data_IF_334189282036
#
_entry.id   IF_334189282036
#
_cell.length_a   1.000
_cell.length_b   1.000
_cell.length_c   1.000
_cell.angle_alpha   90.00
_cell.angle_beta   90.00
_cell.angle_gamma   90.00
#
_symmetry.space_group_name_H-M   'P 1'
#
loop_
_entity.id
_entity.type
_entity.pdbx_description
1 polymer ?
#
# COMPACT_ATOMS: atom_id res chain seq x y z
N UNK A 1 -7.98 3.25 -25.17
CA UNK A 1 -7.74 4.12 -23.91
C UNK A 1 -8.78 4.32 -23.06
N UNK A 2 -9.20 3.94 -22.01
CA UNK A 2 -9.89 4.81 -21.25
C UNK A 2 -9.50 5.56 -20.20
N UNK A 3 -10.35 7.01 -20.85
CA UNK A 3 -10.40 7.87 -19.97
C UNK A 3 -11.37 7.76 -18.26
N UNK A 4 -10.95 8.07 -17.21
CA UNK A 4 -11.30 8.28 -16.07
C UNK A 4 -12.24 9.59 -15.94
N UNK A 5 -13.69 9.32 -16.58
CA UNK A 5 -14.77 10.22 -16.47
C UNK A 5 -15.39 9.42 -14.69
N UNK A 6 -16.29 10.33 -14.17
CA UNK A 6 -16.64 10.10 -12.99
C UNK A 6 -17.47 8.65 -12.95
N UNK A 7 -18.08 8.17 -14.38
CA UNK A 7 -18.79 7.35 -14.38
C UNK A 7 -17.98 6.02 -14.91
N UNK A 8 -16.71 6.04 -14.64
CA UNK A 8 -15.85 5.20 -14.90
C UNK A 8 -15.36 4.96 -13.41
N UNK A 9 -15.89 5.55 -12.44
CA UNK A 9 -15.18 5.12 -11.19
C UNK A 9 -16.09 4.21 -10.56
N UNK A 10 -17.79 4.67 -10.87
CA UNK A 10 -18.53 3.60 -10.42
C UNK A 10 -18.58 2.21 -10.89
N UNK A 11 -17.88 1.98 -11.96
CA UNK A 11 -17.96 0.24 -12.46
C UNK A 11 -16.91 -0.36 -12.19
N UNK A 12 -15.83 0.26 -11.57
CA UNK A 12 -14.73 -0.21 -10.84
C UNK A 12 -14.93 -1.44 -9.71
N UNK A 13 -15.99 -1.10 -9.04
CA UNK A 13 -16.28 -1.86 -7.57
C UNK A 13 -16.52 -3.36 -7.76
N UNK A 14 -17.04 -3.82 -7.15
CA UNK A 14 -17.19 -4.90 -6.41
C UNK A 14 -16.86 -6.53 -7.37
N UNK A 15 -15.36 -7.14 -6.37
CA UNK A 15 -15.14 -8.11 -6.41
C UNK A 15 -16.08 -8.87 -5.51
N UNK A 16 -16.81 -9.44 -5.97
CA UNK A 16 -18.09 -10.55 -5.40
C UNK A 16 -17.22 -12.29 -5.43
N UNK A 17 -16.51 -12.57 -5.34
CA UNK A 17 -16.11 -13.80 -5.38
C UNK A 17 -14.30 -13.78 -4.58
N UNK A 18 -14.31 -14.33 -3.36
CA UNK A 18 -13.45 -14.81 -2.58
C UNK A 18 -13.73 -15.06 -1.02
N UNK A 19 -14.88 -15.78 -0.75
CA UNK A 19 -14.93 -16.29 0.62
C UNK A 19 -13.66 -16.77 1.40
N UNK A 20 -12.64 -16.78 0.83
CA UNK A 20 -11.36 -17.25 1.31
C UNK A 20 -10.27 -16.56 1.41
N UNK A 21 -10.34 -15.63 0.65
CA UNK A 21 -9.29 -14.38 1.25
C UNK A 21 -9.44 -13.33 2.32
N UNK A 22 -8.08 -12.91 3.11
CA UNK A 22 -8.69 -11.90 4.09
C UNK A 22 -9.59 -10.99 3.26
N UNK A 23 -10.27 -10.47 4.36
CA UNK A 23 -11.08 -8.74 4.16
C UNK A 23 -9.86 -7.84 4.01
N UNK A 24 -9.03 -8.19 2.54
CA UNK A 24 -8.44 -6.67 2.33
C UNK A 24 -9.32 -5.45 2.16
N UNK A 25 -10.73 -5.51 1.64
CA UNK A 25 -11.09 -4.61 1.54
C UNK A 25 -11.44 -3.13 2.89
N UNK A 26 -11.20 -4.19 3.95
CA UNK A 26 -11.02 -3.50 5.67
C UNK A 26 -9.47 -2.52 5.26
N UNK A 27 -8.64 -2.84 4.68
CA UNK A 27 -7.31 -1.97 4.94
C UNK A 27 -7.45 -1.60 4.05
N UNK A 28 -7.98 -1.46 2.57
CA UNK A 28 -7.81 -0.44 1.40
C UNK A 28 -9.07 0.38 1.69
N UNK A 29 -10.34 0.36 2.19
CA UNK A 29 -11.53 1.40 2.78
C UNK A 29 -10.38 2.51 3.99
N UNK A 30 -9.97 1.97 4.64
CA UNK A 30 -9.51 2.55 5.68
C UNK A 30 -7.77 3.83 5.15
N UNK A 31 -7.99 3.11 4.04
CA UNK A 31 -6.50 3.46 3.21
C UNK A 31 -6.88 4.68 2.31
N UNK A 32 -7.84 4.30 1.77
CA UNK A 32 -8.73 5.11 0.71
C UNK A 32 -8.90 5.89 1.21
N UNK A 33 -9.76 6.21 2.47
CA UNK A 33 -10.16 7.12 2.67
C UNK A 33 -8.81 8.12 3.59
N UNK A 34 -8.19 7.60 3.89
CA UNK A 34 -6.77 8.39 4.42
C UNK A 34 -6.45 9.36 3.31
N UNK A 35 -6.04 8.86 2.16
CA UNK A 35 -5.47 9.41 1.18
C UNK A 35 -6.59 10.68 0.54
N UNK A 36 -8.23 10.48 0.63
CA UNK A 36 -8.95 11.13 -0.30
C UNK A 36 -9.43 11.95 0.72
N UNK A 37 -9.29 12.27 1.76
CA UNK A 37 -9.21 13.24 3.15
C UNK A 37 -8.20 14.63 2.78
N UNK A 38 -7.05 14.43 2.17
CA UNK A 38 -5.95 15.33 1.74
C UNK A 38 -6.27 15.30 0.43
N UNK A 39 -6.59 14.46 -0.85
CA UNK A 39 -5.75 14.24 -1.82
C UNK A 39 -7.12 14.37 -3.03
N UNK A 40 -8.64 13.63 -2.47
CA UNK A 40 -9.70 13.58 -3.21
C UNK A 40 -10.20 14.54 -4.29
N UNK A 41 -9.44 15.69 -3.92
CA UNK A 41 -10.30 16.84 -4.71
C UNK A 41 -8.84 16.97 -6.10
N UNK A 42 -7.94 16.76 -5.80
CA UNK A 42 -6.69 16.57 -7.00
C UNK A 42 -6.51 15.83 -7.32
N UNK A 43 -6.92 14.64 -7.08
CA UNK A 43 -6.22 13.06 -7.49
C UNK A 43 -7.59 12.01 -7.67
N UNK A 44 -7.56 11.10 -8.46
CA UNK A 44 -8.26 10.47 -8.58
C UNK A 44 -7.58 8.75 -7.70
N UNK A 45 -8.15 8.23 -6.93
CA UNK A 45 -7.82 7.23 -5.98
C UNK A 45 -8.44 5.97 -6.05
N UNK A 46 -8.06 4.81 -6.82
CA UNK A 46 -8.37 4.13 -7.42
C UNK A 46 -7.96 2.54 -6.20
N UNK A 47 -8.64 1.36 -6.22
CA UNK A 47 -8.75 0.34 -5.81
C UNK A 47 -8.37 -0.43 -6.80
N UNK A 48 -7.86 -1.32 -6.95
CA UNK A 48 -7.18 -2.38 -7.80
C UNK A 48 -6.67 -1.92 -9.74
N UNK A 49 -6.53 -0.80 -9.76
CA UNK A 49 -6.31 -0.23 -10.92
C UNK A 49 -6.05 -0.98 -12.21
N UNK A 50 -4.75 -1.98 -11.87
CA UNK A 50 -4.27 -3.18 -12.66
C UNK A 50 -5.10 -4.39 -12.55
N UNK A 51 -6.18 -4.66 -11.84
CA UNK A 51 -6.80 -5.89 -11.96
C UNK A 51 -5.94 -6.66 -10.46
N UNK A 52 -6.23 -7.54 -10.40
CA UNK A 52 -5.93 -8.43 -9.16
C UNK A 52 -4.45 -9.06 -8.69
N UNK A 53 -3.95 -8.77 -9.46
CA UNK A 53 -2.27 -9.29 -9.36
C UNK A 53 -1.47 -8.02 -9.55
N UNK A 54 -1.81 -6.87 -9.14
CA UNK A 54 -2.09 -5.32 -9.67
C UNK A 54 -1.36 -4.48 -8.38
N UNK A 55 -1.11 -3.49 -8.02
CA UNK A 55 -1.33 -2.61 -7.24
C UNK A 55 -2.40 -3.09 -6.25
N UNK A 56 -2.63 -2.87 -4.92
CA UNK A 56 -4.17 -2.67 -3.98
C UNK A 56 -4.67 -1.10 -4.27
N UNK A 57 -3.91 -0.23 -4.49
CA UNK A 57 -4.01 1.49 -4.40
C UNK A 57 -3.22 2.20 -5.38
N UNK A 58 -3.93 2.41 -6.29
CA UNK A 58 -3.36 3.73 -7.23
C UNK A 58 -3.98 4.95 -6.99
N UNK A 59 -3.11 6.03 -7.08
CA UNK A 59 -3.11 7.67 -7.26
C UNK A 59 -3.23 8.20 -8.55
N UNK A 60 -3.85 8.64 -9.28
CA UNK A 60 -3.77 9.42 -10.53
C UNK A 60 -3.82 10.89 -10.97
N UNK A 61 -3.43 11.64 -11.70
CA UNK A 61 -3.99 12.85 -12.14
C UNK A 61 -5.49 12.65 -12.78
N UNK A 62 -6.08 13.59 -11.96
CA UNK A 62 -7.67 14.22 -12.97
C UNK A 62 -7.48 14.11 -14.31
N UNK A 63 -8.42 13.42 -15.10
CA UNK A 63 -8.10 13.51 -16.39
C UNK A 63 -7.30 12.47 -17.24
N UNK A 64 -6.38 11.69 -16.40
CA UNK A 64 -5.40 11.21 -17.27
C UNK A 64 -5.70 9.87 -17.35
N UNK A 65 -5.10 9.00 -18.21
CA UNK A 65 -5.75 7.96 -18.98
C UNK A 65 -5.02 6.68 -17.40
N UNK A 66 -6.10 5.91 -17.00
CA UNK A 66 -5.45 4.44 -15.95
C UNK A 66 -4.48 3.76 -17.03
N UNK A 67 -3.15 3.72 -16.56
CA UNK A 67 -1.98 3.33 -16.98
C UNK A 67 -0.87 3.26 -16.23
N UNK A 68 -0.08 2.27 -16.28
CA UNK A 68 0.90 2.29 -15.34
C UNK A 68 2.32 3.45 -15.35
N UNK A 69 2.52 3.87 -16.63
CA UNK A 69 2.99 5.01 -17.15
C UNK A 69 2.36 6.46 -16.11
N UNK A 70 1.08 6.58 -16.38
CA UNK A 70 0.27 7.64 -15.41
C UNK A 70 -0.01 7.62 -14.04
N UNK A 71 0.28 6.53 -13.50
CA UNK A 71 0.27 6.45 -11.69
C UNK A 71 1.43 7.58 -10.89
N UNK A 72 0.55 8.20 -10.66
CA UNK A 72 1.69 8.77 -9.78
C UNK A 72 2.37 8.45 -8.64
N UNK A 73 2.07 7.37 -7.70
CA UNK A 73 1.98 6.40 -6.64
C UNK A 73 1.43 5.58 -6.54
N UNK A 74 1.42 4.06 -6.60
CA UNK A 74 0.95 2.97 -6.10
C UNK A 74 0.98 2.54 -4.69
N UNK A 75 0.17 2.04 -4.28
CA UNK A 75 0.86 1.25 -2.78
C UNK A 75 0.01 -0.62 -3.31
N UNK A 76 1.09 -1.05 -2.19
CA UNK A 76 0.45 -2.63 -2.20
C UNK A 76 -0.34 -2.75 -0.49
N UNK A 77 -0.78 -3.21 0.03
CA UNK A 77 -1.28 -3.53 1.32
C UNK A 77 -1.13 -4.53 1.98
N UNK A 78 -0.81 -4.72 3.32
CA UNK A 78 -0.45 -6.00 3.87
C UNK A 78 -1.17 -6.01 5.42
N UNK A 79 -1.80 -7.14 6.00
CA UNK A 79 -1.96 -6.87 7.21
C UNK A 79 -1.12 -7.90 7.88
N UNK A 80 -0.52 -7.41 8.68
CA UNK A 80 0.33 -8.41 9.83
C UNK A 80 -0.12 -8.73 10.79
N UNK A 81 -0.58 -10.22 10.70
CA UNK A 81 -1.46 -11.08 11.51
C UNK A 81 -0.80 -11.51 13.33
N UNK A 82 0.45 -10.95 13.41
CA UNK A 82 1.19 -10.79 14.62
C UNK A 82 1.58 -9.65 14.94
N UNK A 83 1.13 -8.55 14.05
CA UNK A 83 1.12 -7.59 14.79
C UNK A 83 0.30 -6.68 15.40
N UNK A 84 -0.16 -6.77 16.68
CA UNK A 84 -1.72 -6.52 17.54
C UNK A 84 -1.08 -5.04 17.63
N UNK A 85 -2.18 -4.47 18.61
CA UNK A 85 -1.97 -3.04 18.87
C UNK A 85 -0.42 -2.56 19.29
N UNK A 86 0.26 -2.54 19.32
CA UNK A 86 1.64 -2.06 19.23
C UNK A 86 2.56 -3.13 18.80
N UNK A 87 3.40 -2.22 17.96
CA UNK A 87 4.84 -3.52 17.46
C UNK A 87 5.37 -4.19 18.49
N UNK A 88 5.72 -5.35 18.07
CA UNK A 88 6.30 -5.91 19.24
C UNK A 88 7.49 -5.18 19.39
N UNK A 89 8.18 -5.23 20.98
CA UNK A 89 9.71 -5.27 21.02
C UNK A 89 10.76 -5.91 20.32
N UNK A 90 10.12 -6.94 19.96
CA UNK A 90 11.16 -8.20 19.20
C UNK A 90 10.93 -7.95 17.88
N UNK A 91 10.28 -7.18 17.52
CA UNK A 91 10.00 -6.91 15.80
C UNK A 91 10.62 -5.72 15.24
N UNK A 92 11.72 -6.49 14.42
CA UNK A 92 13.03 -5.58 13.89
C UNK A 92 12.60 -5.01 12.38
N UNK A 93 12.11 -6.35 11.67
CA UNK A 93 11.70 -6.30 10.32
C UNK A 93 10.60 -6.24 9.81
N UNK A 94 9.22 -5.95 8.84
CA UNK A 94 9.09 -5.89 8.00
C UNK A 94 9.28 -6.61 6.88
N UNK A 95 8.36 -7.88 6.42
CA UNK A 95 8.92 -9.10 5.24
C UNK A 95 8.07 -8.33 4.07
N UNK A 96 9.11 -7.85 3.32
CA UNK A 96 8.40 -7.44 1.53
C UNK A 96 9.19 -8.35 0.74
N UNK A 97 7.97 -9.51 -0.08
CA UNK A 97 7.86 -10.00 -0.51
C UNK A 97 8.67 -10.16 -1.76
N UNK A 98 9.62 -11.18 -2.38
CA UNK A 98 10.33 -10.65 -3.89
C UNK A 98 9.50 -10.32 -4.71
N UNK A 99 8.57 -11.27 -4.93
CA UNK A 99 7.71 -11.57 -5.77
C UNK A 99 6.83 -9.81 -6.38
N UNK A 100 7.09 -8.66 -5.54
CA UNK A 100 6.57 -7.56 -5.07
C UNK A 100 7.40 -6.66 -5.64
N UNK A 101 9.11 -6.91 -5.95
CA UNK A 101 9.90 -6.25 -7.13
C UNK A 101 9.31 -5.37 -8.47
N UNK A 102 8.41 -6.14 -9.02
CA UNK A 102 7.71 -5.51 -10.21
C UNK A 102 7.11 -4.28 -10.15
N UNK A 103 6.56 -3.89 -8.58
CA UNK A 103 6.20 -2.59 -8.55
C UNK A 103 7.57 -1.58 -8.35
N UNK A 104 8.28 -1.85 -8.54
CA UNK A 104 9.79 -1.00 -8.44
C UNK A 104 9.96 -0.23 -9.79
N UNK A 105 8.91 -0.78 -10.75
CA UNK A 105 9.31 0.39 -12.27
C UNK A 105 8.62 1.35 -12.16
N UNK A 106 7.15 1.23 -11.16
CA UNK A 106 6.42 2.34 -11.09
C UNK A 106 7.11 3.56 -10.85
N UNK A 107 6.97 4.91 -11.49
CA UNK A 107 7.43 5.76 -10.36
C UNK A 107 7.82 6.01 -8.68
N UNK A 108 6.83 6.05 -8.49
CA UNK A 108 6.55 5.86 -6.31
C UNK A 108 5.83 4.84 -6.60
N UNK A 109 6.05 4.20 -5.57
CA UNK A 109 5.44 2.70 -5.13
C UNK A 109 5.96 2.83 -3.55
N UNK A 110 4.45 2.79 -2.54
CA UNK A 110 4.70 2.17 -0.98
C UNK A 110 4.13 1.25 -0.62
N UNK A 111 4.82 0.34 -0.08
CA UNK A 111 4.19 -0.88 0.92
C UNK A 111 3.37 -0.22 2.14
N UNK A 112 2.44 -0.64 2.36
CA UNK A 112 1.55 -0.86 3.73
C UNK A 112 1.78 -1.74 4.33
N UNK A 113 1.86 -1.97 5.84
CA UNK A 113 1.61 -2.93 6.54
C UNK A 113 0.98 -2.57 7.91
N UNK A 114 0.06 -2.88 7.81
CA UNK A 114 -1.53 -3.15 8.91
C UNK A 114 -0.91 -3.58 10.19
N UNK A 115 -1.44 -3.03 11.58
CA UNK A 115 -1.61 -4.04 12.37
C UNK A 115 -2.82 -4.81 11.82
N UNK A 116 -2.78 -6.18 13.15
CA UNK A 116 -4.09 -6.85 12.97
C UNK A 116 -5.32 -6.45 13.39
N UNK A 117 -5.55 -5.67 14.12
CA UNK A 117 -6.63 -4.61 14.59
C UNK A 117 -7.24 -3.37 13.89
N UNK A 118 -5.89 -3.60 12.81
CA UNK A 118 -5.91 -2.10 11.54
C UNK A 118 -6.35 -0.88 12.60
N UNK A 119 -5.81 -0.64 13.87
CA UNK A 119 -5.85 0.63 14.56
C UNK A 119 -4.28 1.43 13.82
N UNK A 120 -3.12 0.59 13.24
CA UNK A 120 -2.11 1.49 12.91
C UNK A 120 -2.10 1.01 11.14
N UNK A 121 -0.76 1.69 11.07
CA UNK A 121 -0.07 1.28 9.73
C UNK A 121 1.08 1.51 9.61
N UNK A 122 2.32 1.26 9.22
CA UNK A 122 3.31 1.40 8.87
C UNK A 122 3.55 1.99 6.69
N UNK A 123 4.64 3.13 6.41
CA UNK A 123 4.41 3.05 5.37
C UNK A 123 6.36 2.90 4.84
N UNK A 124 6.14 2.33 4.57
CA UNK A 124 8.12 1.98 3.28
C UNK A 124 7.78 2.50 2.12
N UNK A 125 8.44 3.40 1.66
CA UNK A 125 8.86 3.95 0.13
C UNK A 125 9.89 2.97 -0.69
N UNK A 126 9.30 2.59 -1.81
CA UNK A 126 10.16 2.18 -3.08
C UNK A 126 11.87 2.00 -2.31
N UNK A 127 12.67 3.59 -2.15
CA UNK A 127 13.92 3.81 -1.94
C UNK A 127 14.22 3.26 -0.66
N UNK A 128 13.41 3.30 0.36
CA UNK A 128 13.65 2.72 1.21
C UNK A 128 13.96 1.15 1.60
N UNK A 129 13.06 0.82 1.00
CA UNK A 129 12.76 -0.81 0.87
C UNK A 129 14.25 -1.68 0.05
N UNK A 130 14.18 -0.81 -0.99
CA UNK A 130 15.12 -1.15 -2.26
C UNK A 130 16.72 -1.30 -1.39
N UNK A 131 17.14 -0.73 -0.67
CA UNK A 131 18.25 -0.61 0.40
C UNK A 131 18.73 -2.05 1.12
N UNK A 132 17.43 -2.86 1.72
CA UNK A 132 17.54 -4.63 1.76
C UNK A 132 18.17 -5.24 0.59
N UNK A 133 18.83 -5.98 1.26
CA UNK A 133 19.07 -7.04 0.19
C UNK A 133 17.78 -8.27 0.12
N UNK A 134 17.57 -8.89 -1.09
CA UNK A 134 16.72 -10.04 -1.42
C UNK A 134 17.43 -11.22 -0.81
N UNK A 135 16.56 -12.04 -0.07
CA UNK A 135 17.16 -12.94 0.41
C UNK A 135 16.07 -14.07 0.51
N UNK A 136 16.78 -15.44 0.58
CA UNK A 136 15.19 -16.65 0.02
C UNK A 136 15.47 -16.69 2.12
N UNK A 137 13.93 -17.04 1.81
CA UNK A 137 12.91 -17.53 3.59
C UNK A 137 11.99 -18.98 3.02
N UNK A 138 12.18 -19.86 4.05
CA UNK A 138 11.84 -20.56 4.40
C UNK A 138 10.16 -20.13 5.13
N UNK A 139 9.07 -20.41 4.81
CA UNK A 139 7.88 -20.09 5.41
C UNK A 139 7.50 -21.77 6.32
N UNK A 140 7.49 -21.19 7.32
CA UNK A 140 6.53 -22.53 8.21
C UNK A 140 5.35 -22.90 8.09
N UNK A 141 5.54 -23.74 7.55
CA UNK A 141 4.06 -24.99 7.85
C UNK A 141 4.14 -24.45 6.12
N UNK A 142 4.70 -24.15 4.97
CA UNK A 142 4.69 -24.40 3.27
C UNK A 142 5.56 -25.30 3.02
N UNK A 143 5.33 -25.50 2.05
CA UNK A 143 6.59 -26.30 1.24
C UNK A 143 7.68 -25.78 0.01
N UNK A 144 6.96 -24.25 0.20
CA UNK A 144 7.79 -23.20 -1.55
C UNK A 144 8.71 -22.67 -0.27
N UNK A 145 10.10 -22.07 -1.00
CA UNK A 145 10.33 -20.81 -0.57
C UNK A 145 10.64 -19.40 -0.90
N UNK A 146 9.94 -18.06 -0.59
CA UNK A 146 9.96 -16.98 -1.19
C UNK A 146 11.22 -16.18 -1.02
N UNK A 147 11.56 -15.32 -1.62
CA UNK A 147 12.36 -14.13 -1.44
C UNK A 147 12.21 -12.70 -1.05
N UNK A 148 12.62 -12.78 0.06
CA UNK A 148 12.06 -11.66 0.56
C UNK A 148 12.90 -10.22 1.32
N UNK A 149 12.86 -9.53 1.33
CA UNK A 149 13.56 -7.59 1.95
C UNK A 149 12.90 -7.91 3.48
N UNK A 150 13.91 -7.72 4.17
CA UNK A 150 13.80 -7.42 5.84
C UNK A 150 14.20 -5.82 5.82
N UNK A 151 12.84 -5.50 5.71
CA UNK A 151 12.75 -3.83 5.66
C UNK A 151 12.56 -2.87 7.71
N UNK A 152 13.65 -2.96 7.67
CA UNK A 152 13.80 -2.81 9.10
C UNK A 152 11.98 -1.53 9.57
N UNK A 153 11.58 -1.85 10.71
CA UNK A 153 9.95 -0.81 11.15
C UNK A 153 10.39 0.22 10.91
N UNK A 154 11.89 0.55 11.91
CA UNK A 154 12.25 1.54 12.19
C UNK A 154 12.67 2.66 10.50
N UNK A 155 12.55 2.07 9.88
CA UNK A 155 12.93 3.15 8.36
C UNK A 155 11.35 3.68 7.63
N UNK A 156 10.17 2.90 8.15
CA UNK A 156 8.85 3.24 7.78
C UNK A 156 8.20 4.15 8.87
N UNK A 157 7.35 5.00 8.21
CA UNK A 157 6.82 5.77 9.18
C UNK A 157 5.38 5.23 9.73
N UNK A 158 5.25 5.28 10.89
CA UNK A 158 4.52 4.27 11.86
C UNK A 158 2.55 5.95 11.67
N UNK A 159 1.64 5.33 11.49
CA UNK A 159 0.30 6.19 11.90
C UNK A 159 -0.94 5.17 12.57
N UNK A 160 -1.26 6.08 13.23
CA UNK A 160 -2.53 5.46 13.63
C UNK A 160 -3.87 5.90 12.47
N UNK A 161 -4.69 4.81 12.69
CA UNK A 161 -5.80 5.23 11.75
C UNK A 161 -6.34 5.92 12.47
N UNK A 162 -6.85 6.52 13.63
CA UNK A 162 -7.39 7.90 13.66
C UNK A 162 -6.60 9.35 13.74
N UNK A 163 -5.71 9.44 13.05
CA UNK A 163 -5.11 10.13 12.84
C UNK A 163 -4.85 11.46 13.45
N UNK A 164 -4.17 11.50 14.05
CA UNK A 164 -3.59 13.19 15.01
C UNK A 164 -2.94 14.11 13.82
N UNK A 165 -3.32 15.42 14.30
CA UNK A 165 -3.01 16.73 13.14
C UNK A 165 -1.74 16.38 12.70
N UNK A 166 -1.02 15.84 13.43
CA UNK A 166 0.59 15.48 13.57
C UNK A 166 1.16 14.38 12.23
N UNK A 167 0.41 13.41 12.90
CA UNK A 167 0.03 12.41 11.52
C UNK A 167 0.26 12.80 10.52
N UNK A 168 -1.34 13.13 10.46
CA UNK A 168 -1.63 14.15 8.95
C UNK A 168 -0.80 14.94 7.97
N UNK A 169 -0.18 15.49 8.93
CA UNK A 169 0.86 16.58 8.50
C UNK A 169 2.03 15.74 8.05
N UNK A 170 2.78 14.96 8.56
CA UNK A 170 4.00 14.25 8.46
C UNK A 170 4.04 13.63 7.34
N UNK A 171 2.92 12.67 6.92
CA UNK A 171 2.19 12.41 5.83
C UNK A 171 2.41 13.17 4.70
N UNK A 172 1.37 14.36 4.76
CA UNK A 172 1.39 14.96 4.04
C UNK A 172 2.41 15.73 3.35
N UNK A 173 3.70 16.21 3.62
CA UNK A 173 5.12 16.28 3.39
C UNK A 173 5.52 15.42 2.59
N UNK A 174 5.48 14.04 3.02
CA UNK A 174 5.88 13.30 2.07
C UNK A 174 5.41 12.65 0.84
N UNK A 175 3.84 12.77 0.76
CA UNK A 175 3.40 12.56 -0.32
C UNK A 175 2.86 13.70 -1.54
N UNK A 176 2.93 14.78 -0.71
CA UNK A 176 3.50 16.02 -1.60
C UNK A 176 4.65 16.69 -2.33
N UNK A 177 6.14 15.72 -1.74
CA UNK A 177 6.88 15.47 -2.62
C UNK A 177 7.13 14.79 -3.47
N UNK A 178 6.47 13.82 -3.41
CA UNK A 178 6.07 12.45 -4.28
C UNK A 178 5.34 12.66 -5.74
N UNK A 179 4.49 13.63 -5.81
CA UNK A 179 3.01 13.93 -6.42
C UNK A 179 2.92 15.10 -7.15
N UNK A 180 4.31 15.71 -6.80
CA UNK A 180 4.99 17.17 -7.59
C UNK A 180 5.45 16.47 -8.73
#
# INVERSE_FOLDING_TARGET
MKTITKDVIENYGTFKDRENCFDDKKESDIFIRFLEQKYGDKFVILEKPFGQYGIDIGVFAINTPITENNIKVGFDLERCKTWDKDCPSFWKCLSFLGRKDKYFKLNQFGMVWFSQDLSKFVISWKKDIQKYPLTQRNFKGKSYTDSVREVQFSDGKLFGTGFTEFEKKLFTNRVECVLK
#
